data_IF_843179954214
#
_entry.id   IF_843179954214
#
_cell.length_a   1.000
_cell.length_b   1.000
_cell.length_c   1.000
_cell.angle_alpha   90.00
_cell.angle_beta   90.00
_cell.angle_gamma   90.00
#
_symmetry.space_group_name_H-M   'P 1'
#
loop_
_entity.id
_entity.type
_entity.pdbx_description
1 polymer ?
#
# COMPACT_ATOMS: atom_id res chain seq x y z
N UNK A 1 -2.67 50.18 -28.47
CA UNK A 1 -3.41 49.42 -29.34
C UNK A 1 -2.10 48.38 -28.89
N UNK A 2 -2.74 47.37 -28.00
CA UNK A 2 -2.54 45.40 -28.11
C UNK A 2 -1.87 45.15 -28.68
N UNK A 3 -0.85 44.92 -29.19
CA UNK A 3 0.16 44.76 -30.52
C UNK A 3 0.04 42.65 -30.09
N UNK A 4 -0.69 41.99 -31.12
CA UNK A 4 -0.19 40.76 -31.22
C UNK A 4 0.84 40.22 -30.72
N UNK A 5 2.03 41.21 -31.02
CA UNK A 5 3.48 40.72 -30.39
C UNK A 5 3.16 40.84 -28.75
N UNK A 6 1.98 41.24 -28.08
CA UNK A 6 2.71 41.36 -26.63
C UNK A 6 1.57 40.13 -26.02
N UNK A 7 0.62 39.75 -26.68
CA UNK A 7 0.12 38.34 -26.30
C UNK A 7 0.27 37.18 -26.63
N UNK A 8 1.68 37.03 -28.17
CA UNK A 8 3.37 36.12 -27.96
C UNK A 8 3.60 36.12 -27.13
N UNK A 9 3.91 37.26 -26.57
CA UNK A 9 5.41 37.00 -25.21
C UNK A 9 4.61 36.79 -24.13
N UNK A 10 3.27 37.03 -23.82
CA UNK A 10 2.21 36.34 -22.69
C UNK A 10 2.33 35.10 -22.71
N UNK A 11 1.84 34.63 -24.05
CA UNK A 11 1.75 33.00 -24.08
C UNK A 11 2.94 32.21 -24.12
N UNK A 12 3.78 32.77 -24.34
CA UNK A 12 5.74 32.18 -24.11
C UNK A 12 5.64 32.22 -22.37
N UNK A 13 5.43 33.24 -21.64
CA UNK A 13 5.77 33.55 -20.63
C UNK A 13 4.57 31.91 -19.57
N UNK A 14 3.71 32.26 -19.93
CA UNK A 14 2.16 31.23 -19.37
C UNK A 14 2.91 29.98 -20.31
N UNK A 15 3.26 29.79 -20.93
CA UNK A 15 3.92 27.88 -21.31
C UNK A 15 5.06 27.93 -20.41
N UNK A 16 5.88 28.73 -20.40
CA UNK A 16 7.33 28.23 -19.45
C UNK A 16 6.42 28.25 -17.80
N UNK A 17 6.05 29.15 -17.55
CA UNK A 17 5.19 28.67 -15.94
C UNK A 17 4.56 27.77 -15.84
N UNK A 18 3.94 26.97 -16.95
CA UNK A 18 2.76 26.15 -16.78
C UNK A 18 4.02 24.56 -17.36
N UNK A 19 4.90 24.59 -17.93
CA UNK A 19 6.36 23.90 -17.51
C UNK A 19 6.96 23.36 -16.26
N UNK A 20 7.43 24.73 -15.66
CA UNK A 20 7.57 24.54 -14.55
C UNK A 20 6.78 23.94 -13.22
N UNK A 21 5.79 24.67 -13.51
CA UNK A 21 4.47 24.05 -12.67
C UNK A 21 4.75 22.71 -12.86
N UNK A 22 4.75 22.06 -13.53
CA UNK A 22 4.77 20.37 -13.90
C UNK A 22 5.39 20.04 -13.61
N UNK A 23 6.87 20.24 -13.68
CA UNK A 23 8.05 19.77 -12.88
C UNK A 23 8.21 19.61 -11.40
N UNK A 24 7.38 20.82 -10.71
CA UNK A 24 7.35 21.09 -9.30
C UNK A 24 6.44 19.93 -8.87
N UNK A 25 4.90 19.74 -9.59
CA UNK A 25 4.54 18.55 -9.16
C UNK A 25 5.17 17.25 -9.22
N UNK A 26 5.77 17.09 -10.45
CA UNK A 26 6.86 15.56 -10.47
C UNK A 26 7.42 15.28 -9.04
N UNK A 27 8.09 16.77 -9.04
CA UNK A 27 9.26 16.58 -8.29
C UNK A 27 8.46 16.56 -6.57
N UNK A 28 7.20 17.23 -6.54
CA UNK A 28 6.62 16.77 -5.05
C UNK A 28 5.83 15.19 -5.26
N UNK A 29 5.87 14.73 -6.28
CA UNK A 29 5.07 13.23 -6.14
C UNK A 29 6.16 12.57 -5.79
N UNK A 30 7.67 12.62 -6.46
CA UNK A 30 8.57 11.80 -6.06
C UNK A 30 9.13 12.29 -4.74
N UNK A 31 8.71 13.34 -4.15
CA UNK A 31 9.07 13.18 -2.90
C UNK A 31 8.12 12.40 -1.97
N UNK A 32 6.68 12.61 -2.63
CA UNK A 32 5.61 12.04 -1.61
C UNK A 32 6.16 10.20 -1.34
N UNK A 33 6.24 9.84 -2.74
CA UNK A 33 6.97 8.63 -2.99
C UNK A 33 8.12 7.96 -2.44
N UNK A 34 8.91 9.17 -2.29
CA UNK A 34 10.20 8.65 -1.48
C UNK A 34 9.75 9.11 0.10
N UNK A 35 9.06 9.77 0.62
CA UNK A 35 8.49 10.07 1.84
C UNK A 35 8.04 8.96 2.38
N UNK A 36 7.10 8.38 1.28
CA UNK A 36 6.49 6.92 1.80
C UNK A 36 7.17 5.54 1.53
N UNK A 37 7.97 5.64 0.66
CA UNK A 37 9.54 4.36 0.20
C UNK A 37 10.03 4.36 1.19
N UNK A 38 10.89 5.80 1.61
CA UNK A 38 11.40 5.66 3.18
C UNK A 38 10.93 5.43 4.48
N UNK A 39 9.57 5.41 4.47
CA UNK A 39 8.82 4.77 5.70
C UNK A 39 8.95 3.49 5.49
N UNK A 40 9.11 3.10 4.60
CA UNK A 40 8.38 1.38 3.79
C UNK A 40 9.64 0.74 3.79
N UNK A 41 11.06 1.42 3.47
CA UNK A 41 11.74 0.53 3.29
C UNK A 41 13.05 0.59 4.88
N UNK A 42 13.04 2.02 5.13
CA UNK A 42 13.63 1.88 6.56
C UNK A 42 13.51 1.43 7.96
N UNK A 43 12.17 0.97 7.81
CA UNK A 43 11.20 0.47 8.88
C UNK A 43 10.57 -0.83 9.37
N UNK A 44 11.05 -1.78 9.68
CA UNK A 44 10.42 -3.19 9.81
C UNK A 44 8.66 -3.13 10.36
N UNK A 45 8.70 -2.00 10.75
CA UNK A 45 7.07 -1.54 11.74
C UNK A 45 6.14 -0.69 10.76
N UNK A 46 6.39 -0.69 9.65
CA UNK A 46 5.61 -0.30 9.00
C UNK A 46 4.60 -1.61 8.40
N UNK A 47 3.24 -1.36 8.63
CA UNK A 47 2.73 -2.63 8.12
C UNK A 47 2.14 -2.59 6.71
N UNK A 48 2.56 -3.69 5.99
CA UNK A 48 1.43 -4.03 4.55
C UNK A 48 0.53 -4.41 4.89
N UNK A 49 -0.55 -3.71 4.22
CA UNK A 49 -1.77 -3.75 4.15
C UNK A 49 -2.26 -5.00 2.83
N UNK A 50 -3.02 -6.37 3.86
CA UNK A 50 -3.78 -7.34 2.58
C UNK A 50 -5.10 -7.13 3.41
N UNK A 51 -6.21 -7.18 2.25
CA UNK A 51 -7.52 -7.29 2.20
C UNK A 51 -7.62 -8.84 2.16
N UNK A 52 -8.21 -9.35 2.93
CA UNK A 52 -9.43 -10.37 3.07
C UNK A 52 -10.37 -10.09 2.48
N UNK A 53 -10.42 -11.25 0.55
CA UNK A 53 -11.45 -11.22 -0.02
C UNK A 53 -12.30 -12.21 0.53
N UNK A 54 -13.60 -12.88 -0.10
CA UNK A 54 -14.22 -14.28 -0.15
C UNK A 54 -13.36 -15.13 -0.36
N UNK A 55 -12.37 -15.54 -1.09
CA UNK A 55 -11.65 -16.18 -1.95
C UNK A 55 -10.76 -17.04 -0.80
N UNK A 56 -10.27 -16.05 0.79
CA UNK A 56 -9.27 -16.59 1.46
C UNK A 56 -9.94 -18.11 2.13
N UNK A 57 -9.05 -18.85 2.02
CA UNK A 57 -9.04 -20.32 2.77
C UNK A 57 -9.68 -19.79 4.31
N UNK A 58 -9.33 -19.25 4.65
CA UNK A 58 -9.62 -19.49 6.19
C UNK A 58 -10.36 -18.12 7.26
N UNK A 59 -11.66 -17.59 6.22
CA UNK A 59 -12.39 -16.91 6.57
C UNK A 59 -13.24 -17.91 7.67
N UNK A 60 -13.88 -17.19 8.94
CA UNK A 60 -13.86 -17.70 10.22
C UNK A 60 -13.11 -18.51 10.88
N UNK A 61 -11.33 -18.82 10.70
CA UNK A 61 -10.55 -19.16 11.18
C UNK A 61 -10.16 -18.01 12.55
N UNK A 62 -9.02 -18.61 13.10
CA UNK A 62 -8.15 -17.25 14.00
C UNK A 62 -6.85 -17.33 13.58
N UNK A 63 -6.17 -16.41 14.21
CA UNK A 63 -4.17 -16.62 13.46
C UNK A 63 -3.86 -17.21 14.00
N UNK A 64 -4.16 -17.95 15.08
CA UNK A 64 -3.70 -18.80 15.90
C UNK A 64 -3.70 -20.31 15.14
N UNK A 65 -4.80 -20.53 15.01
CA UNK A 65 -5.39 -22.62 14.33
C UNK A 65 -4.70 -22.38 13.03
N UNK A 66 -4.68 -21.13 12.19
CA UNK A 66 -4.27 -21.78 10.56
C UNK A 66 -2.42 -21.35 10.85
N UNK A 67 -1.86 -21.15 12.19
CA UNK A 67 -0.65 -20.41 12.54
C UNK A 67 -0.13 -19.87 12.10
N UNK A 68 -0.87 -18.71 11.44
CA UNK A 68 -0.19 -17.26 10.41
C UNK A 68 0.85 -17.32 9.86
N UNK A 69 1.66 -16.98 11.63
CA UNK A 69 2.89 -16.18 12.03
C UNK A 69 3.96 -17.14 11.29
N UNK A 70 3.71 -18.69 11.60
CA UNK A 70 5.03 -19.95 11.51
C UNK A 70 4.87 -20.25 9.98
N UNK A 71 3.68 -20.14 9.23
CA UNK A 71 3.76 -19.94 7.71
C UNK A 71 4.03 -18.82 6.97
N UNK A 72 3.92 -17.63 7.44
CA UNK A 72 4.03 -16.59 6.50
C UNK A 72 5.51 -16.18 7.03
N UNK A 73 6.18 -16.02 8.31
CA UNK A 73 6.81 -15.19 8.86
C UNK A 73 6.70 -13.49 9.29
N UNK A 74 5.62 -13.32 8.93
CA UNK A 74 4.65 -12.14 8.93
C UNK A 74 3.70 -12.09 10.38
N UNK A 75 4.36 -10.63 11.25
CA UNK A 75 3.03 -10.58 12.48
C UNK A 75 2.42 -9.74 12.45
N UNK A 76 0.76 -10.22 12.56
CA UNK A 76 -0.29 -9.28 12.51
C UNK A 76 -0.38 -8.35 13.18
N UNK A 77 -0.19 -6.99 13.22
CA UNK A 77 0.30 -5.78 14.41
C UNK A 77 -1.18 -5.27 14.16
N UNK A 78 -2.28 -5.29 13.37
CA UNK A 78 -3.51 -4.76 13.65
C UNK A 78 -4.41 -5.45 12.31
N UNK A 79 -5.86 -5.39 12.99
CA UNK A 79 -6.68 -5.50 11.83
C UNK A 79 -7.58 -3.91 11.81
N UNK A 80 -8.02 -4.00 10.32
CA UNK A 80 -8.99 -2.91 10.20
C UNK A 80 -10.12 -3.47 9.89
N UNK A 81 -11.53 -3.25 10.36
CA UNK A 81 -12.73 -3.73 10.55
C UNK A 81 -13.57 -3.19 10.71
N UNK A 82 -14.91 -3.00 9.94
CA UNK A 82 -15.90 -2.16 9.96
C UNK A 82 -15.37 -0.50 10.54
N UNK A 83 -14.44 0.06 9.54
CA UNK A 83 -13.85 1.39 10.22
C UNK A 83 -13.05 0.78 11.30
N UNK A 84 -13.08 0.51 12.15
CA UNK A 84 -12.27 0.28 13.87
C UNK A 84 -10.73 -0.24 13.50
N UNK A 85 -10.08 0.13 14.28
CA UNK A 85 -8.59 -0.22 14.24
C UNK A 85 -8.50 -1.26 15.23
N UNK A 86 -8.08 -2.42 14.88
CA UNK A 86 -7.52 -3.51 16.20
C UNK A 86 -6.33 -3.59 16.24
N UNK A 87 -6.04 -2.86 17.40
CA UNK A 87 -4.79 -2.99 17.59
C UNK A 87 -3.57 -4.32 18.37
N UNK A 88 -3.17 -5.15 18.35
CA UNK A 88 -2.28 -5.98 18.30
C UNK A 88 -3.12 -6.91 18.68
N UNK A 89 -3.16 -7.45 17.69
CA UNK A 89 -4.79 -8.82 17.93
C UNK A 89 -3.59 -9.80 18.41
N UNK A 90 -4.32 -10.79 19.44
CA UNK A 90 -4.06 -11.66 19.93
C UNK A 90 -4.31 -13.00 18.49
N UNK A 91 -4.00 -14.45 18.81
CA UNK A 91 -3.84 -15.31 18.27
C UNK A 91 -5.55 -15.72 17.69
N UNK A 92 -6.55 -15.15 18.62
CA UNK A 92 -7.48 -15.17 18.66
C UNK A 92 -8.62 -14.70 17.84
N UNK A 93 -7.58 -13.62 16.79
CA UNK A 93 -8.48 -13.12 15.93
C UNK A 93 -8.46 -13.55 14.89
N UNK A 94 -10.09 -13.47 14.75
CA UNK A 94 -10.76 -14.17 13.48
C UNK A 94 -10.76 -13.70 12.38
N UNK A 95 -10.38 -14.17 10.60
CA UNK A 95 -10.21 -13.28 9.75
C UNK A 95 -11.95 -13.70 9.35
N UNK A 96 -12.43 -12.28 8.77
CA UNK A 96 -13.45 -12.07 8.43
C UNK A 96 -13.72 -11.30 7.10
N UNK A 97 -14.24 -11.69 6.15
CA UNK A 97 -14.61 -10.76 4.64
C UNK A 97 -14.62 -9.53 4.70
N UNK A 98 -13.54 -8.80 4.31
CA UNK A 98 -13.00 -7.35 4.02
C UNK A 98 -12.49 -6.76 5.28
N UNK A 99 -11.86 -7.69 6.13
CA UNK A 99 -10.55 -7.25 6.76
C UNK A 99 -10.01 -6.87 6.14
N UNK A 100 -8.70 -5.54 6.38
CA UNK A 100 -7.57 -5.39 5.98
C UNK A 100 -6.65 -5.86 7.46
N UNK A 101 -5.83 -6.60 7.41
CA UNK A 101 -4.67 -7.42 8.02
C UNK A 101 -3.56 -6.20 7.34
N UNK A 102 -3.19 -5.50 8.66
CA UNK A 102 -1.75 -5.05 8.92
C UNK A 102 -0.79 -5.86 9.51
N UNK A 103 0.44 -6.04 8.80
CA UNK A 103 1.21 -7.07 8.52
C UNK A 103 2.36 -6.87 8.77
N UNK A 104 3.75 -6.83 9.60
CA UNK A 104 4.73 -6.45 9.64
C UNK A 104 5.65 -7.71 9.31
N UNK A 105 6.58 -7.72 8.68
CA UNK A 105 7.78 -9.02 8.25
C UNK A 105 9.14 -8.26 7.25
N UNK A 106 9.62 -9.51 6.47
CA UNK A 106 10.35 -9.27 5.84
C UNK A 106 10.23 -9.24 4.39
N UNK A 107 10.62 -8.38 3.31
CA UNK A 107 10.19 -8.16 2.14
C UNK A 107 9.41 -8.91 1.33
N UNK A 108 9.49 -10.39 2.10
CA UNK A 108 8.99 -11.73 1.16
C UNK A 108 7.41 -11.94 1.97
N UNK A 109 7.02 -10.94 2.57
CA UNK A 109 5.64 -11.25 3.01
C UNK A 109 5.02 -11.18 1.85
N UNK A 110 5.19 -9.93 0.91
CA UNK A 110 3.93 -9.44 -0.36
C UNK A 110 4.52 -10.78 -0.90
N UNK A 111 4.83 -11.64 -1.47
CA UNK A 111 4.39 -12.81 -1.42
C UNK A 111 3.72 -14.15 -0.62
N UNK A 112 4.42 -14.44 0.78
CA UNK A 112 4.43 -15.84 1.42
C UNK A 112 2.42 -15.46 1.57
N UNK A 113 2.47 -14.06 2.36
CA UNK A 113 1.27 -13.94 2.94
C UNK A 113 -0.12 -14.66 1.56
N UNK A 114 0.09 -13.57 0.41
CA UNK A 114 -0.99 -14.12 -0.38
C UNK A 114 -1.11 -15.43 -0.67
N UNK A 115 0.01 -15.97 -0.77
CA UNK A 115 0.36 -17.58 -1.60
C UNK A 115 -0.23 -18.32 -0.51
N UNK A 116 -0.01 -18.12 1.02
CA UNK A 116 -0.38 -18.81 2.36
C UNK A 116 -2.21 -18.60 1.96
N UNK A 117 -2.83 -17.42 2.30
CA UNK A 117 -3.93 -16.65 2.27
C UNK A 117 -5.19 -17.73 1.01
N UNK A 118 -4.51 -17.38 0.12
CA UNK A 118 -5.36 -17.90 -1.51
C UNK A 118 -4.65 -19.31 -2.21
N UNK A 119 -3.84 -19.38 -2.09
CA UNK A 119 -3.04 -20.84 -2.64
C UNK A 119 -1.85 -19.76 -3.43
N UNK A 120 -0.97 -20.59 -4.44
CA UNK A 120 -0.16 -19.80 -5.53
C UNK A 120 -1.46 -19.47 -6.09
N UNK A 121 -1.45 -18.19 -6.83
CA UNK A 121 -1.58 -17.51 -7.82
C UNK A 121 -0.54 -17.64 -8.44
N UNK A 122 -0.90 -18.60 -10.01
CA UNK A 122 -0.03 -18.43 -10.61
C UNK A 122 0.13 -17.00 -11.55
N UNK A 123 1.11 -15.95 -10.87
CA UNK A 123 1.30 -15.15 -11.75
C UNK A 123 1.97 -15.24 -12.69
N UNK A 124 1.82 -15.50 -13.65
CA UNK A 124 2.11 -15.11 -14.97
C UNK A 124 3.10 -13.95 -15.22
N UNK A 125 4.30 -14.09 -15.01
CA UNK A 125 5.13 -12.80 -15.10
C UNK A 125 5.09 -12.25 -16.43
N UNK A 126 4.14 -10.92 -16.74
CA UNK A 126 4.04 -10.35 -18.17
C UNK A 126 5.03 -8.58 -17.50
#
# INVERSE_FOLDING_TARGET
MTNVSSYRLNLQQLLASKAKLENEIVDNINKIIDYSSRLSNINPLVPFEFKITNECKFIGKTAGEIKFWQHTSATIVGVKRDGNLIVSPGPYIEFKENDILLVVGESSIHHSVPAFLYGNLDIDQD
#
